data_IF_155456103568
#
_entry.id   IF_155456103568
#
_cell.length_a   1.000
_cell.length_b   1.000
_cell.length_c   1.000
_cell.angle_alpha   90.00
_cell.angle_beta   90.00
_cell.angle_gamma   90.00
#
_symmetry.space_group_name_H-M   'P 1'
#
loop_
_entity.id
_entity.type
_entity.pdbx_description
1 polymer ?
#
# COMPACT_ATOMS: atom_id res chain seq x y z
N UNK A 1 -14.22 -0.69 -4.45
CA UNK A 1 -13.43 -1.03 -5.40
C UNK A 1 -12.31 -1.68 -5.63
N UNK A 2 -11.20 -2.36 -6.72
CA UNK A 2 -10.78 -3.34 -6.48
C UNK A 2 -9.52 -3.19 -6.27
N UNK A 3 -8.48 -3.78 -5.42
CA UNK A 3 -7.89 -3.15 -4.78
C UNK A 3 -6.17 -3.12 -5.58
N UNK A 4 -6.34 -4.11 -6.81
CA UNK A 4 -4.95 -3.87 -7.63
C UNK A 4 -5.88 -3.30 -9.01
N UNK A 5 -4.92 -3.05 -10.10
CA UNK A 5 -5.19 -3.00 -11.54
C UNK A 5 -3.81 -3.36 -12.56
N UNK A 6 -4.45 -3.84 -13.80
CA UNK A 6 -3.89 -4.49 -14.44
C UNK A 6 -3.96 -4.02 -15.68
N UNK A 7 -3.33 -3.52 -16.47
CA UNK A 7 -3.63 -3.13 -17.98
C UNK A 7 -3.22 -4.27 -19.05
N UNK A 8 -4.35 -4.43 -19.77
CA UNK A 8 -3.91 -5.82 -20.80
C UNK A 8 -3.12 -5.37 -22.04
N UNK A 9 -2.25 -6.19 -22.44
CA UNK A 9 -1.59 -5.53 -23.69
C UNK A 9 -1.67 -7.25 -24.27
N UNK A 10 -2.59 -6.65 -25.51
CA UNK A 10 -2.81 -8.08 -26.71
C UNK A 10 -3.56 -7.56 -28.30
N UNK A 11 -2.98 -8.47 -29.07
CA UNK A 11 -3.64 -8.30 -30.25
C UNK A 11 -5.03 -7.29 -30.11
N UNK A 12 -5.36 -6.74 -31.13
CA UNK A 12 -6.68 -6.39 -31.44
C UNK A 12 -7.28 -6.90 -32.64
N UNK A 13 -8.29 -7.82 -32.55
CA UNK A 13 -8.62 -8.94 -33.45
C UNK A 13 -9.46 -9.58 -32.73
N UNK A 14 -10.98 -10.26 -33.36
CA UNK A 14 -12.16 -10.47 -33.42
C UNK A 14 -11.72 -12.09 -32.27
N UNK A 15 -10.94 -12.51 -32.99
CA UNK A 15 -10.34 -14.45 -32.24
C UNK A 15 -9.88 -13.57 -30.40
N UNK A 16 -9.62 -12.70 -30.47
CA UNK A 16 -9.29 -12.23 -29.13
C UNK A 16 -10.07 -11.95 -28.53
N UNK A 17 -11.19 -11.54 -28.47
CA UNK A 17 -12.55 -10.62 -27.74
C UNK A 17 -12.64 -11.81 -26.93
N UNK A 18 -12.87 -13.19 -26.82
CA UNK A 18 -13.33 -13.93 -26.13
C UNK A 18 -12.16 -14.02 -25.15
N UNK A 19 -11.38 -14.52 -25.47
CA UNK A 19 -9.48 -14.63 -24.39
C UNK A 19 -9.79 -13.17 -23.42
N UNK A 20 -10.16 -12.45 -23.89
CA UNK A 20 -9.97 -10.93 -23.26
C UNK A 20 -11.24 -11.03 -22.42
N UNK A 21 -12.31 -10.97 -22.79
CA UNK A 21 -13.79 -10.88 -22.25
C UNK A 21 -13.87 -12.02 -21.20
N UNK A 22 -13.80 -13.27 -21.64
CA UNK A 22 -14.49 -14.31 -20.58
C UNK A 22 -12.93 -14.66 -20.07
N UNK A 23 -11.69 -15.21 -20.50
CA UNK A 23 -10.73 -15.17 -19.85
C UNK A 23 -9.64 -14.60 -19.07
N UNK A 24 -9.13 -12.95 -19.63
CA UNK A 24 -8.75 -12.36 -18.99
C UNK A 24 -9.05 -11.33 -18.03
N UNK A 25 -10.41 -10.95 -18.53
CA UNK A 25 -11.32 -9.82 -17.44
C UNK A 25 -11.71 -10.18 -16.47
N UNK A 26 -12.63 -11.66 -16.61
CA UNK A 26 -13.67 -12.25 -16.20
C UNK A 26 -12.76 -12.77 -14.90
N UNK A 27 -11.63 -13.41 -14.90
CA UNK A 27 -10.30 -14.21 -13.98
C UNK A 27 -10.44 -12.92 -13.26
N UNK A 28 -9.89 -11.82 -13.87
CA UNK A 28 -8.78 -10.65 -12.82
C UNK A 28 -10.11 -10.05 -12.14
N UNK A 29 -11.52 -10.26 -12.36
CA UNK A 29 -12.48 -9.76 -11.25
C UNK A 29 -12.76 -10.88 -10.85
N UNK A 30 -12.46 -12.27 -10.51
CA UNK A 30 -12.89 -12.91 -9.61
C UNK A 30 -11.50 -12.63 -8.84
N UNK A 31 -10.46 -12.61 -8.95
CA UNK A 31 -9.37 -12.22 -8.19
C UNK A 31 -9.33 -10.70 -7.55
N UNK A 32 -10.43 -10.26 -7.91
CA UNK A 32 -10.59 -8.30 -6.93
C UNK A 32 -9.55 -7.51 -7.75
N UNK A 33 -9.21 -8.25 -9.22
CA UNK A 33 -8.62 -7.04 -10.02
C UNK A 33 -9.52 -6.63 -10.83
N UNK A 34 -8.97 -5.03 -11.38
CA UNK A 34 -9.28 -4.39 -12.41
C UNK A 34 -8.52 -4.46 -13.71
N UNK A 35 -8.59 -4.92 -14.56
CA UNK A 35 -8.31 -5.12 -15.73
C UNK A 35 -8.84 -4.76 -16.97
N UNK A 36 -8.22 -4.01 -17.33
CA UNK A 36 -8.12 -3.20 -18.58
C UNK A 36 -7.24 -3.22 -19.67
N UNK A 37 -8.09 -3.53 -21.03
CA UNK A 37 -7.40 -2.92 -22.42
C UNK A 37 -7.87 -1.56 -22.78
N UNK A 38 -6.79 -0.85 -23.98
CA UNK A 38 -6.36 0.18 -24.31
C UNK A 38 -8.33 0.66 -24.64
N UNK A 39 -8.92 -0.16 -25.47
CA UNK A 39 -10.02 -0.10 -26.03
C UNK A 39 -11.50 -0.11 -25.13
N UNK A 40 -11.18 -0.44 -23.89
CA UNK A 40 -12.39 0.41 -22.90
C UNK A 40 -12.37 1.16 -22.79
N UNK A 41 -11.81 2.24 -23.27
CA UNK A 41 -12.02 3.97 -22.63
C UNK A 41 -11.64 4.34 -23.81
N UNK A 42 -12.90 5.26 -23.67
CA UNK A 42 -12.43 6.43 -25.03
C UNK A 42 -11.91 7.40 -24.76
N UNK A 43 -10.76 7.35 -25.76
CA UNK A 43 -9.51 8.96 -26.20
C UNK A 43 -9.35 9.62 -26.88
N UNK A 44 -9.46 11.17 -26.56
CA UNK A 44 -9.28 12.27 -27.68
C UNK A 44 -7.94 12.45 -28.03
N UNK A 45 -7.16 11.62 -27.26
CA UNK A 45 -5.92 12.11 -27.01
C UNK A 45 -4.89 11.33 -27.88
N UNK A 46 -3.43 11.50 -27.80
CA UNK A 46 -2.46 10.37 -28.46
C UNK A 46 -2.44 9.04 -27.89
N UNK A 47 -2.70 8.32 -28.31
CA UNK A 47 -3.14 6.98 -28.27
C UNK A 47 -1.71 6.44 -27.49
N UNK A 48 -0.27 6.81 -27.94
CA UNK A 48 1.15 6.46 -27.34
C UNK A 48 0.98 6.87 -25.88
N UNK A 49 0.60 8.22 -25.65
CA UNK A 49 0.87 8.64 -24.29
C UNK A 49 -0.11 7.99 -23.41
N UNK A 50 -1.46 7.85 -24.11
CA UNK A 50 -2.46 7.13 -22.90
C UNK A 50 -1.49 5.48 -22.80
N UNK A 51 -1.04 4.62 -23.66
CA UNK A 51 -0.73 3.53 -22.99
C UNK A 51 0.12 3.77 -22.46
N UNK A 52 1.63 5.19 -22.31
CA UNK A 52 2.51 4.90 -21.59
C UNK A 52 1.44 5.06 -19.94
N UNK A 53 0.90 5.89 -19.82
CA UNK A 53 0.12 6.33 -19.27
C UNK A 53 -0.69 4.98 -17.85
N UNK A 54 -1.22 4.23 -18.81
CA UNK A 54 -1.59 3.09 -17.97
C UNK A 54 -0.83 2.11 -17.78
N UNK A 55 0.77 1.71 -18.46
CA UNK A 55 1.30 1.26 -18.05
C UNK A 55 1.81 1.85 -16.66
N UNK A 56 2.24 3.01 -16.82
CA UNK A 56 2.42 3.50 -15.67
C UNK A 56 1.47 3.35 -14.50
N UNK A 57 0.50 2.91 -14.47
CA UNK A 57 -0.49 3.23 -13.59
C UNK A 57 -1.28 2.15 -12.94
N UNK A 58 -0.56 0.66 -13.90
CA UNK A 58 -0.86 -0.19 -13.72
C UNK A 58 -0.01 -0.77 -12.56
N UNK A 59 -0.28 -1.51 -11.51
CA UNK A 59 0.51 -2.48 -10.32
C UNK A 59 0.97 -3.68 -11.09
N UNK A 60 0.73 -4.04 -12.16
CA UNK A 60 0.93 -5.49 -13.11
C UNK A 60 0.43 -5.00 -14.59
N UNK A 61 1.27 -5.82 -15.67
CA UNK A 61 0.80 -6.12 -16.93
C UNK A 61 0.31 -7.39 -16.94
N UNK A 62 -0.55 -7.92 -17.93
CA UNK A 62 -1.17 -9.24 -18.70
C UNK A 62 -0.76 -9.04 -19.87
N UNK A 63 0.15 -10.00 -20.73
CA UNK A 63 0.88 -9.39 -21.90
C UNK A 63 0.51 -10.68 -22.90
N UNK A 64 -0.56 -10.79 -23.78
CA UNK A 64 -0.65 -11.59 -24.69
C UNK A 64 -0.02 -11.67 -25.66
N UNK A 65 1.52 -12.57 -26.08
CA UNK A 65 2.55 -12.73 -26.97
C UNK A 65 2.02 -13.28 -27.96
N UNK A 66 1.20 -13.90 -28.22
CA UNK A 66 0.38 -14.82 -29.65
C UNK A 66 0.07 -14.06 -30.75
N UNK A 67 0.77 -14.36 -31.71
CA UNK A 67 1.18 -14.23 -33.13
C UNK A 67 2.02 -13.18 -33.34
N UNK A 68 3.24 -13.06 -32.58
CA UNK A 68 3.67 -11.82 -32.66
C UNK A 68 4.03 -10.58 -33.07
N UNK A 69 2.73 -9.64 -32.69
CA UNK A 69 2.28 -8.22 -33.19
C UNK A 69 3.51 -7.48 -32.43
N UNK A 70 4.11 -7.01 -33.06
CA UNK A 70 4.93 -6.25 -32.84
C UNK A 70 4.99 -4.67 -32.06
N UNK A 71 3.35 -4.44 -32.01
CA UNK A 71 2.47 -3.37 -30.94
C UNK A 71 3.18 -3.67 -29.95
N UNK A 72 2.31 -4.86 -29.60
CA UNK A 72 2.67 -5.58 -28.30
C UNK A 72 3.92 -5.84 -27.53
N UNK A 73 5.22 -6.23 -28.62
CA UNK A 73 6.62 -6.07 -28.14
C UNK A 73 6.80 -4.85 -27.47
N UNK A 74 6.48 -3.69 -28.66
CA UNK A 74 6.60 -2.76 -28.38
C UNK A 74 6.07 -1.35 -26.85
N UNK A 75 5.43 -2.53 -26.32
CA UNK A 75 4.73 -2.25 -25.11
C UNK A 75 5.03 -2.77 -24.14
N UNK A 76 5.27 -4.28 -24.44
CA UNK A 76 5.70 -4.88 -23.34
C UNK A 76 7.13 -4.94 -22.66
N UNK A 77 8.21 -4.29 -24.24
CA UNK A 77 9.69 -3.90 -23.79
C UNK A 77 9.19 -2.34 -22.72
N UNK A 78 8.56 -1.67 -22.86
CA UNK A 78 8.83 -0.26 -22.67
C UNK A 78 7.81 -0.69 -20.96
N UNK A 79 6.70 -1.73 -20.97
CA UNK A 79 6.78 -1.94 -19.40
C UNK A 79 7.84 -2.98 -18.69
N UNK A 80 8.48 -3.69 -19.24
CA UNK A 80 10.18 -4.28 -18.53
C UNK A 80 10.59 -3.32 -18.21
N UNK A 81 11.18 -2.15 -19.50
CA UNK A 81 12.24 -1.00 -19.07
C UNK A 81 11.71 -0.19 -17.26
N UNK A 82 10.23 -0.12 -17.42
CA UNK A 82 9.76 0.12 -16.21
C UNK A 82 9.76 -0.32 -15.22
N UNK A 83 10.17 -1.88 -15.09
CA UNK A 83 10.57 -2.18 -14.25
C UNK A 83 9.02 -3.12 -13.46
N UNK A 84 7.57 -2.82 -14.41
CA UNK A 84 6.52 -3.43 -14.34
C UNK A 84 6.84 -5.10 -13.88
N UNK A 85 5.91 -5.49 -13.49
CA UNK A 85 5.39 -7.03 -13.14
C UNK A 85 5.21 -7.37 -14.44
N UNK A 86 5.39 -8.60 -15.35
CA UNK A 86 4.56 -8.82 -16.31
C UNK A 86 4.22 -10.56 -16.32
N UNK A 87 2.84 -10.58 -16.34
CA UNK A 87 2.35 -11.95 -16.42
C UNK A 87 2.46 -12.41 -18.49
N UNK A 88 3.21 -13.38 -18.66
CA UNK A 88 3.13 -13.60 -19.83
C UNK A 88 2.04 -14.58 -20.54
N UNK A 89 1.54 -14.05 -21.67
CA UNK A 89 0.54 -15.29 -21.87
C UNK A 89 0.97 -15.88 -23.57
N UNK A 90 0.49 -16.88 -24.30
CA UNK A 90 0.61 -17.14 -25.34
C UNK A 90 -0.07 -18.42 -25.72
N UNK A 91 -0.68 -18.90 -26.93
CA UNK A 91 -1.01 -19.91 -27.15
C UNK A 91 0.00 -20.92 -28.13
N UNK A 92 1.34 -20.05 -28.53
CA UNK A 92 2.28 -21.04 -29.01
C UNK A 92 3.78 -20.23 -28.17
N UNK A 93 4.48 -21.15 -27.55
CA UNK A 93 5.66 -20.57 -26.96
C UNK A 93 6.55 -19.73 -27.63
N UNK A 94 6.60 -20.20 -28.97
CA UNK A 94 7.38 -19.71 -29.86
C UNK A 94 7.38 -18.23 -29.88
N UNK A 95 6.54 -17.69 -29.93
CA UNK A 95 5.80 -16.35 -30.06
C UNK A 95 6.59 -15.31 -29.09
N UNK A 96 6.81 -16.71 -27.97
CA UNK A 96 8.20 -15.47 -27.41
C UNK A 96 9.35 -15.05 -27.46
N UNK A 97 9.59 -13.79 -27.69
CA UNK A 97 10.80 -13.18 -27.78
C UNK A 97 11.71 -14.38 -27.07
N UNK A 98 13.32 -14.26 -27.90
CA UNK A 98 14.34 -15.05 -26.69
C UNK A 98 14.51 -14.57 -25.10
N UNK A 99 14.37 -12.91 -25.10
CA UNK A 99 14.49 -12.58 -23.76
C UNK A 99 13.57 -12.50 -23.21
N UNK A 100 12.61 -13.06 -23.50
CA UNK A 100 11.84 -13.15 -22.06
C UNK A 100 11.08 -14.88 -22.23
N UNK A 101 11.56 -15.73 -22.99
CA UNK A 101 11.52 -17.15 -22.80
C UNK A 101 11.86 -17.59 -21.66
N UNK A 102 12.81 -16.99 -20.74
CA UNK A 102 13.30 -17.46 -19.58
C UNK A 102 11.97 -16.93 -18.13
N UNK A 103 10.96 -15.88 -18.98
CA UNK A 103 10.48 -15.43 -17.95
C UNK A 103 8.97 -16.31 -17.69
N UNK A 104 8.63 -16.50 -16.47
CA UNK A 104 7.31 -17.09 -16.64
C UNK A 104 6.14 -16.86 -16.87
N UNK A 105 5.67 -17.57 -18.34
CA UNK A 105 4.64 -17.85 -18.98
C UNK A 105 3.58 -18.43 -19.01
N UNK A 106 2.52 -18.57 -19.36
CA UNK A 106 1.09 -18.87 -19.46
C UNK A 106 0.89 -19.40 -20.59
N UNK A 107 0.81 -20.76 -21.20
CA UNK A 107 0.64 -21.30 -22.49
C UNK A 107 -0.83 -21.83 -22.38
N UNK A 108 -1.87 -21.35 -22.75
CA UNK A 108 -2.80 -21.61 -23.00
C UNK A 108 -3.55 -21.83 -24.61
N UNK A 109 -4.47 -22.98 -24.51
CA UNK A 109 -5.27 -23.58 -25.93
C UNK A 109 -6.44 -22.97 -25.95
N UNK A 110 -7.07 -22.49 -24.78
CA UNK A 110 -8.60 -22.33 -24.98
C UNK A 110 -8.97 -21.43 -23.77
N UNK A 111 -9.51 -20.45 -23.82
CA UNK A 111 -10.72 -19.67 -22.38
C UNK A 111 -10.65 -20.65 -21.95
N UNK A 112 -10.85 -22.13 -21.07
CA UNK A 112 -10.89 -22.64 -20.43
C UNK A 112 -9.73 -23.24 -19.53
N UNK A 113 -8.78 -23.35 -20.43
CA UNK A 113 -7.08 -23.89 -19.66
C UNK A 113 -6.69 -22.18 -19.33
N UNK A 114 -7.23 -20.67 -19.94
CA UNK A 114 -6.24 -19.59 -19.57
C UNK A 114 -6.94 -19.25 -18.16
N UNK A 115 -8.14 -19.46 -17.92
CA UNK A 115 -8.51 -18.90 -16.29
C UNK A 115 -8.04 -19.95 -15.35
N UNK A 116 -7.95 -21.57 -15.65
CA UNK A 116 -7.33 -21.93 -14.68
C UNK A 116 -5.97 -21.66 -14.39
N UNK A 117 -4.80 -21.37 -15.26
CA UNK A 117 -3.61 -21.14 -15.26
C UNK A 117 -3.18 -19.50 -14.72
N UNK A 118 -4.40 -18.63 -14.95
CA UNK A 118 -4.16 -17.16 -14.91
C UNK A 118 -4.53 -16.64 -13.41
N UNK A 119 -5.53 -17.23 -12.73
CA UNK A 119 -6.01 -17.49 -11.64
C UNK A 119 -4.98 -17.70 -10.68
N UNK A 120 -4.40 -18.28 -10.54
CA UNK A 120 -3.21 -18.96 -9.82
C UNK A 120 -1.83 -17.61 -9.85
N UNK A 121 -1.60 -17.12 -11.17
CA UNK A 121 -0.68 -16.27 -11.17
C UNK A 121 -0.85 -14.95 -11.06
N UNK A 122 -2.36 -14.31 -11.44
CA UNK A 122 -2.78 -13.61 -10.91
C UNK A 122 -2.56 -13.52 -9.14
N UNK A 123 -2.79 -14.29 -8.50
CA UNK A 123 -2.68 -14.17 -6.98
C UNK A 123 -1.46 -14.29 -6.31
N UNK A 124 -0.19 -15.53 -7.23
CA UNK A 124 1.18 -14.49 -7.10
C UNK A 124 1.59 -13.28 -7.41
N UNK A 125 1.32 -12.87 -8.17
CA UNK A 125 1.25 -11.50 -8.81
C UNK A 125 1.07 -10.20 -7.70
N UNK A 126 -0.21 -10.30 -7.29
CA UNK A 126 -0.66 -9.81 -6.34
C UNK A 126 0.10 -9.65 -4.89
N UNK A 127 0.29 -10.88 -4.44
CA UNK A 127 1.41 -11.23 -3.38
C UNK A 127 2.67 -11.13 -3.62
N UNK A 128 3.12 -10.70 -5.01
CA UNK A 128 4.63 -10.10 -5.45
C UNK A 128 4.23 -8.48 -5.16
N UNK A 129 3.45 -8.40 -5.98
CA UNK A 129 3.65 -6.63 -5.55
C UNK A 129 3.35 -6.44 -3.74
N UNK A 130 2.66 -7.36 -3.05
CA UNK A 130 2.68 -6.63 -1.81
C UNK A 130 3.55 -6.86 -0.88
N UNK A 131 4.78 -7.46 -1.52
CA UNK A 131 5.83 -8.03 -0.83
C UNK A 131 7.12 -6.27 -1.56
N UNK A 132 7.17 -6.46 -2.59
CA UNK A 132 7.50 -4.65 -2.73
C UNK A 132 7.07 -3.69 -2.42
N UNK A 133 5.77 -3.26 -2.07
CA UNK A 133 5.07 -2.51 -1.60
C UNK A 133 5.95 -2.56 -0.22
N UNK A 134 5.55 -3.67 0.64
CA UNK A 134 6.37 -3.45 1.81
C UNK A 134 7.73 -3.15 1.68
N UNK A 135 8.20 -3.35 1.12
CA UNK A 135 9.97 -2.88 0.64
C UNK A 135 10.25 -2.01 0.31
N UNK A 136 8.95 -0.93 0.33
CA UNK A 136 9.49 0.17 -0.47
C UNK A 136 9.86 1.32 0.12
N UNK A 137 9.20 1.46 1.63
CA UNK A 137 9.54 2.00 2.67
C UNK A 137 9.83 1.53 3.99
N UNK A 138 10.68 1.76 4.59
CA UNK A 138 10.60 1.16 6.81
C UNK A 138 10.22 2.19 7.42
N UNK A 139 9.18 1.76 8.06
CA UNK A 139 8.31 2.80 8.91
C UNK A 139 9.24 2.15 10.77
N UNK A 140 9.82 3.33 11.17
CA UNK A 140 9.96 3.17 12.80
C UNK A 140 9.23 4.35 13.46
N UNK A 141 8.92 4.20 14.55
CA UNK A 141 7.76 4.63 15.49
C UNK A 141 8.40 4.39 17.28
N UNK A 142 9.53 5.14 17.48
CA UNK A 142 10.10 5.26 18.81
C UNK A 142 9.61 5.96 19.66
N UNK A 143 9.51 5.89 21.42
CA UNK A 143 9.49 6.92 22.34
C UNK A 143 10.80 7.22 22.13
N UNK A 144 10.63 8.91 22.28
CA UNK A 144 11.40 9.21 22.51
C UNK A 144 11.60 9.88 23.88
N UNK A 145 10.63 10.20 24.91
CA UNK A 145 10.31 10.41 26.41
C UNK A 145 9.16 10.06 26.33
N UNK A 146 9.19 9.55 27.91
CA UNK A 146 7.52 9.20 28.23
C UNK A 146 7.69 9.97 30.04
N UNK A 147 6.49 10.30 30.37
CA UNK A 147 6.45 10.76 31.96
C UNK A 147 4.98 10.80 32.23
N UNK A 148 4.80 10.58 33.56
CA UNK A 148 3.64 10.52 34.12
C UNK A 148 2.85 12.52 34.21
N UNK A 149 1.98 13.34 34.06
CA UNK A 149 2.31 14.43 34.41
C UNK A 149 0.30 14.10 35.58
N UNK A 150 1.17 14.84 36.86
CA UNK A 150 0.20 14.15 37.92
C UNK A 150 -0.38 15.48 37.95
N UNK A 151 -1.68 15.13 39.02
CA UNK A 151 -2.66 16.48 39.27
C UNK A 151 -3.28 15.74 40.50
N UNK A 152 -3.69 16.46 41.33
CA UNK A 152 -5.11 16.05 42.51
C UNK A 152 -5.99 15.21 41.70
N UNK A 153 -6.50 16.12 40.88
CA UNK A 153 -7.83 15.02 39.80
C UNK A 153 -7.65 14.15 38.92
N UNK A 154 -6.57 14.24 38.20
CA UNK A 154 -5.89 13.04 37.26
C UNK A 154 -4.37 12.93 36.72
N UNK A 155 -4.08 11.62 36.46
CA UNK A 155 -2.72 11.44 36.08
C UNK A 155 -2.54 11.49 34.23
N UNK A 156 -1.95 11.93 33.85
CA UNK A 156 -1.86 11.68 32.25
C UNK A 156 -0.78 11.25 31.80
N UNK A 157 -0.92 10.08 31.03
CA UNK A 157 0.96 9.83 30.17
C UNK A 157 1.13 10.82 29.31
N UNK A 158 2.51 10.94 29.48
CA UNK A 158 2.89 12.12 27.73
C UNK A 158 4.01 11.53 27.56
N UNK A 159 3.78 11.23 26.15
CA UNK A 159 4.76 10.47 25.25
C UNK A 159 5.15 10.94 24.15
N UNK A 160 6.37 11.79 24.03
CA UNK A 160 6.80 12.15 22.53
C UNK A 160 7.83 10.56 21.96
N UNK A 161 7.00 10.92 20.86
CA UNK A 161 7.39 9.51 19.68
C UNK A 161 8.33 10.18 18.42
N UNK A 162 8.74 9.56 17.96
CA UNK A 162 9.46 9.80 16.52
C UNK A 162 8.70 8.80 15.72
N UNK A 163 7.91 9.16 14.72
CA UNK A 163 7.81 8.51 13.36
C UNK A 163 8.86 8.76 12.62
N UNK A 164 9.48 7.92 11.45
CA UNK A 164 10.47 7.92 10.60
C UNK A 164 10.38 6.90 9.54
N UNK A 165 10.06 7.52 8.32
CA UNK A 165 9.77 6.78 7.13
C UNK A 165 10.71 7.00 6.18
N UNK A 166 11.73 6.02 6.24
CA UNK A 166 12.88 5.75 5.02
C UNK A 166 12.50 5.35 4.20
N UNK A 167 12.61 5.80 2.43
CA UNK A 167 12.70 5.30 1.81
C UNK A 167 13.76 4.77 1.30
N UNK A 168 13.36 3.16 0.84
CA UNK A 168 14.89 2.39 1.34
C UNK A 168 15.52 1.97 -0.52
N UNK A 169 14.72 2.44 -1.35
CA UNK A 169 14.46 2.16 -2.48
C UNK A 169 15.71 3.49 -3.53
N UNK A 170 16.11 2.81 -4.69
CA UNK A 170 16.88 3.57 -5.55
C UNK A 170 16.05 4.90 -6.28
N UNK A 171 14.78 4.95 -6.24
CA UNK A 171 13.86 5.92 -7.12
C UNK A 171 13.04 7.25 -5.74
N UNK A 172 12.72 7.95 -6.33
CA UNK A 172 12.10 8.47 -5.36
C UNK A 172 10.87 8.61 -4.84
N UNK A 173 10.04 8.42 -4.18
CA UNK A 173 8.58 8.45 -3.96
C UNK A 173 7.77 9.57 -4.24
N UNK A 174 7.24 9.72 -5.35
CA UNK A 174 6.73 11.34 -5.61
C UNK A 174 5.42 11.88 -4.61
N UNK A 175 4.40 10.58 -4.12
CA UNK A 175 3.03 11.07 -3.52
C UNK A 175 2.66 10.18 -2.30
N UNK A 176 3.64 10.58 -0.98
CA UNK A 176 2.96 10.68 0.26
C UNK A 176 2.24 11.43 0.32
N UNK A 177 0.76 10.42 0.84
CA UNK A 177 -0.42 11.30 0.62
C UNK A 177 -0.92 11.40 2.11
N UNK A 178 -0.81 10.38 2.79
CA UNK A 178 -1.58 10.66 4.12
C UNK A 178 -0.72 9.75 5.07
N UNK A 179 -0.83 9.83 5.99
CA UNK A 179 0.23 9.34 7.32
C UNK A 179 -1.41 8.91 8.66
N UNK A 180 -1.94 8.09 8.52
CA UNK A 180 -2.66 7.87 9.53
C UNK A 180 -1.80 6.47 11.03
N UNK A 181 -2.21 7.21 12.23
CA UNK A 181 -2.03 6.74 13.55
C UNK A 181 -2.81 6.47 14.07
N UNK A 182 -3.19 4.73 13.86
CA UNK A 182 -4.23 4.09 14.65
C UNK A 182 -4.03 3.92 16.13
N UNK A 183 -4.39 4.33 17.18
CA UNK A 183 -4.51 4.06 19.21
C UNK A 183 -5.62 3.48 19.18
N UNK A 184 -5.49 2.76 20.68
CA UNK A 184 -6.72 2.51 21.17
C UNK A 184 -7.64 4.06 21.69
N UNK A 185 -8.82 3.94 21.76
CA UNK A 185 -9.70 5.04 21.79
C UNK A 185 -10.12 6.30 23.07
N UNK A 186 -8.44 5.95 23.89
CA UNK A 186 -8.47 7.26 24.94
C UNK A 186 -6.91 7.76 24.73
N UNK A 187 -6.57 7.63 23.17
CA UNK A 187 -5.21 8.47 23.40
C UNK A 187 -5.35 9.85 22.10
N UNK A 188 -4.91 10.43 22.31
CA UNK A 188 -5.33 12.03 21.99
C UNK A 188 -3.20 12.50 21.33
N UNK A 189 -3.24 12.70 19.98
CA UNK A 189 -2.29 13.06 19.79
C UNK A 189 -2.27 14.31 19.12
N UNK A 190 -0.96 15.18 19.24
CA UNK A 190 -0.64 16.59 18.47
C UNK A 190 0.51 16.40 17.93
N UNK A 191 0.79 17.57 16.89
CA UNK A 191 1.73 18.12 16.19
C UNK A 191 2.30 19.25 16.06
N UNK A 192 3.08 19.18 16.29
CA UNK A 192 3.62 20.89 16.93
C UNK A 192 2.70 21.37 17.93
N UNK A 193 2.37 20.86 18.65
CA UNK A 193 0.73 21.25 19.77
C UNK A 193 -0.14 21.27 19.51
N UNK A 194 -0.75 21.65 18.10
CA UNK A 194 -1.75 21.36 17.59
C UNK A 194 -2.60 19.58 17.29
N UNK A 195 -3.38 19.89 17.92
CA UNK A 195 -4.54 18.31 18.09
C UNK A 195 -4.35 17.64 16.79
N UNK A 196 -3.74 17.26 16.44
CA UNK A 196 -3.98 15.71 15.14
C UNK A 196 -5.34 15.52 14.70
N UNK A 197 -6.23 16.14 13.71
CA UNK A 197 -7.80 15.37 13.53
C UNK A 197 -7.92 13.77 13.92
N UNK A 198 -8.42 13.78 14.50
CA UNK A 198 -9.08 12.33 14.44
C UNK A 198 -10.49 11.78 14.40
N UNK A 199 -11.07 10.55 14.54
CA UNK A 199 -12.48 10.24 14.07
C UNK A 199 -12.31 8.97 14.86
N UNK A 200 -13.24 8.98 15.95
CA UNK A 200 -13.35 7.05 16.09
C UNK A 200 -13.72 5.97 15.11
N UNK A 201 -12.84 4.73 15.36
CA UNK A 201 -13.49 3.81 13.98
C UNK A 201 -13.78 2.40 14.54
N UNK A 202 -14.79 1.60 14.53
CA UNK A 202 -14.31 0.22 14.73
C UNK A 202 -14.07 -0.76 13.81
N UNK A 203 -12.88 -1.51 14.66
CA UNK A 203 -12.17 -2.89 13.63
C UNK A 203 -12.98 -3.96 14.12
N UNK A 204 -12.76 -4.76 13.65
CA UNK A 204 -13.12 -6.20 14.67
C UNK A 204 -13.76 -5.77 15.92
N UNK A 205 -14.77 -5.14 15.86
CA UNK A 205 -15.50 -4.96 17.11
C UNK A 205 -14.70 -4.05 18.05
N UNK A 206 -13.28 -3.77 17.94
CA UNK A 206 -12.68 -3.15 18.61
C UNK A 206 -13.00 -1.13 18.19
N UNK A 207 -13.35 -0.54 19.35
CA UNK A 207 -13.53 0.31 19.44
C UNK A 207 -11.76 1.22 19.49
N UNK A 208 -11.18 2.06 18.30
CA UNK A 208 -9.80 2.62 18.16
C UNK A 208 -10.32 3.85 17.97
N UNK A 209 -9.08 4.96 17.79
CA UNK A 209 -9.20 6.07 17.03
C UNK A 209 -8.01 6.35 15.72
N UNK A 210 -8.21 7.01 14.81
CA UNK A 210 -7.62 7.13 13.58
C UNK A 210 -7.39 9.01 13.65
N UNK A 211 -5.78 9.28 14.03
CA UNK A 211 -5.22 10.02 13.46
C UNK A 211 -4.47 10.21 12.98
N UNK A 212 -5.36 11.57 11.33
CA UNK A 212 -4.73 11.61 10.95
C UNK A 212 -3.85 13.21 10.12
N UNK A 213 -2.43 12.48 9.68
CA UNK A 213 -1.77 13.45 9.67
C UNK A 213 -1.31 13.76 7.70
N UNK A 214 -1.35 14.83 7.56
CA UNK A 214 -1.41 15.25 5.84
C UNK A 214 0.06 16.18 6.23
N UNK A 215 0.97 15.01 5.37
CA UNK A 215 2.33 15.46 5.34
C UNK A 215 2.69 17.12 4.34
N UNK A 216 3.62 17.51 4.85
CA UNK A 216 4.05 18.52 4.26
C UNK A 216 4.68 18.27 3.25
N UNK A 217 5.76 17.63 2.88
CA UNK A 217 6.50 17.26 2.18
C UNK A 217 5.92 16.09 1.90
N UNK A 218 5.62 16.08 0.11
CA UNK A 218 4.92 14.90 -0.31
C UNK A 218 5.89 13.65 -1.33
N UNK A 219 7.07 14.27 -1.05
CA UNK A 219 8.39 12.95 -1.80
C UNK A 219 9.28 13.18 -0.95
N UNK A 220 9.58 12.02 -0.67
CA UNK A 220 10.86 11.26 0.18
C UNK A 220 11.76 10.68 -1.25
N UNK A 221 12.77 11.59 -1.13
CA UNK A 221 14.24 11.38 -2.51
C UNK A 221 14.55 10.20 -1.93
N UNK A 222 15.33 9.37 -3.37
CA UNK A 222 15.37 8.18 -2.98
C UNK A 222 16.79 7.74 -1.97
N UNK A 223 16.89 7.16 -1.05
CA UNK A 223 17.34 6.62 0.14
C UNK A 223 17.69 7.86 0.98
N UNK A 224 16.36 8.51 0.97
CA UNK A 224 16.16 9.66 2.39
C UNK A 224 15.03 9.08 3.08
N UNK A 225 14.51 10.25 3.84
CA UNK A 225 13.72 9.59 4.82
C UNK A 225 13.03 11.25 5.18
N UNK A 226 11.85 11.00 6.48
CA UNK A 226 11.27 12.38 6.87
C UNK A 226 10.61 11.29 8.02
N UNK A 227 11.03 13.03 8.84
CA UNK A 227 11.05 12.62 10.56
C UNK A 227 9.49 13.28 11.16
N UNK A 228 8.40 12.98 11.34
CA UNK A 228 7.80 13.57 12.17
C UNK A 228 7.95 13.65 13.80
N UNK A 229 7.78 14.19 14.44
CA UNK A 229 8.21 14.40 16.33
C UNK A 229 5.99 14.00 16.31
N UNK A 230 5.78 13.37 17.30
CA UNK A 230 4.13 13.24 17.62
C UNK A 230 4.09 13.22 19.31
N UNK A 231 3.38 13.85 19.78
CA UNK A 231 2.86 13.69 20.97
C UNK A 231 1.98 13.28 21.41
N UNK A 232 2.06 12.19 21.87
CA UNK A 232 0.76 11.04 22.66
C UNK A 232 0.33 12.00 24.08
N UNK A 233 -0.86 11.86 24.30
CA UNK A 233 -1.40 11.96 25.81
C UNK A 233 -2.73 10.88 25.81
N UNK A 234 -2.71 10.49 26.87
CA UNK A 234 -3.68 9.49 27.85
C UNK A 234 -3.91 9.52 29.09
N UNK A 235 -5.06 9.58 29.42
CA UNK A 235 -5.71 9.93 30.85
C UNK A 235 -5.27 8.31 31.44
N UNK A 236 -4.91 8.14 32.53
CA UNK A 236 -4.77 7.11 33.07
C UNK A 236 -5.40 6.78 34.32
N UNK A 237 -5.69 7.54 35.12
CA UNK A 237 -6.45 7.64 36.36
C UNK A 237 -7.06 9.35 36.49
N UNK A 238 -8.53 9.43 37.38
CA UNK A 238 -8.92 10.63 37.50
C UNK A 238 -9.40 10.14 38.71
N UNK A 239 -10.02 11.21 39.58
CA UNK A 239 -10.66 11.23 41.44
C UNK A 239 -11.64 10.59 41.14
N UNK A 240 -12.76 10.72 39.97
CA UNK A 240 -13.77 9.70 39.72
C UNK A 240 -13.84 8.48 39.70
N UNK A 241 -12.99 7.50 39.64
CA UNK A 241 -12.06 6.47 39.38
C UNK A 241 -12.87 5.98 40.84
N UNK A 242 -12.85 4.54 40.55
CA UNK A 242 -13.40 3.78 42.50
C UNK A 242 -11.86 3.38 42.36
N UNK A 243 -10.81 3.53 41.46
CA UNK A 243 -9.54 2.79 41.69
C UNK A 243 -8.11 4.03 42.57
N UNK A 244 -7.69 3.66 43.04
CA UNK A 244 -6.43 4.49 44.03
C UNK A 244 -5.19 5.31 43.20
N UNK A 245 -5.03 6.26 42.93
CA UNK A 245 -4.03 6.53 41.73
C UNK A 245 -2.84 6.28 42.62
N UNK A 246 -1.66 5.50 41.18
CA UNK A 246 -0.59 4.70 40.98
C UNK A 246 0.63 5.40 40.94
N UNK A 247 1.51 4.90 41.46
CA UNK A 247 3.10 5.73 41.78
C UNK A 247 4.01 5.76 40.22
N UNK A 248 3.33 4.51 39.39
CA UNK A 248 3.85 4.29 38.15
C UNK A 248 2.62 3.29 37.09
N UNK A 249 2.87 3.56 35.91
CA UNK A 249 1.68 3.44 35.24
C UNK A 249 2.23 2.18 33.52
N UNK A 250 1.98 1.27 33.62
CA UNK A 250 2.52 0.41 32.21
C UNK A 250 1.53 1.24 30.94
N UNK A 251 2.38 1.74 29.62
CA UNK A 251 1.23 1.91 28.61
C UNK A 251 1.18 0.73 27.59
N UNK A 252 0.93 -0.47 28.06
CA UNK A 252 0.61 -1.54 27.41
C UNK A 252 -0.14 -1.47 26.21
N UNK A 253 -0.24 -1.90 24.98
CA UNK A 253 -1.11 -1.81 24.08
C UNK A 253 -0.26 -2.55 22.40
N UNK A 254 -1.07 -1.50 21.47
CA UNK A 254 -0.40 -1.19 20.19
C UNK A 254 -0.78 -0.12 19.34
N UNK A 255 -0.24 0.34 18.37
CA UNK A 255 -0.85 1.12 17.74
C UNK A 255 -0.42 0.77 16.01
N UNK A 256 -0.86 0.90 15.49
CA UNK A 256 -1.01 0.87 13.78
C UNK A 256 -0.64 2.02 13.07
N UNK A 257 0.56 2.19 12.30
CA UNK A 257 1.14 3.08 11.05
C UNK A 257 0.34 2.91 9.84
N UNK A 258 0.09 3.74 8.82
CA UNK A 258 -0.75 3.02 7.78
C UNK A 258 -0.29 4.40 7.01
N UNK A 259 0.66 4.50 6.23
CA UNK A 259 1.29 5.54 4.93
C UNK A 259 0.35 4.96 4.06
N UNK A 260 0.13 6.01 3.36
CA UNK A 260 -0.70 5.82 2.03
C UNK A 260 0.48 6.57 0.86
N UNK A 261 0.93 6.01 -0.28
CA UNK A 261 1.92 6.43 -1.39
C UNK A 261 1.07 5.63 -2.65
N UNK A 262 1.20 6.61 -3.50
CA UNK A 262 1.20 6.26 -4.70
C UNK A 262 -0.04 5.39 -4.73
N UNK A 263 -1.45 5.90 -4.34
CA UNK A 263 -2.58 5.02 -3.81
C UNK A 263 -2.50 3.73 -3.05
N UNK A 264 -1.33 3.50 -2.75
CA UNK A 264 -1.17 2.11 -1.90
C UNK A 264 -0.83 1.97 -0.34
N UNK A 265 -1.83 1.88 0.12
CA UNK A 265 -1.08 1.46 1.75
C UNK A 265 -0.36 0.28 2.29
N UNK A 266 0.22 1.25 3.11
CA UNK A 266 1.31 0.61 3.82
C UNK A 266 1.10 0.20 4.90
N UNK A 267 1.33 -0.74 5.84
CA UNK A 267 0.92 -0.96 7.12
C UNK A 267 2.30 -1.54 8.07
N UNK A 268 2.25 -0.77 9.31
CA UNK A 268 3.16 -1.06 10.36
C UNK A 268 2.35 -1.30 11.73
N UNK A 269 2.44 -2.40 12.16
CA UNK A 269 1.76 -2.60 13.88
C UNK A 269 3.24 -2.63 14.61
N UNK A 270 2.99 -1.66 15.78
CA UNK A 270 4.30 -1.16 16.61
C UNK A 270 3.25 -1.79 17.86
N UNK A 271 3.90 -2.85 18.87
CA UNK A 271 3.57 -3.13 20.29
C UNK A 271 4.12 -1.81 21.07
N UNK A 272 3.55 -1.52 21.99
CA UNK A 272 3.79 -0.71 23.59
C UNK A 272 4.04 -1.28 24.64
N UNK A 273 4.70 -1.33 25.57
CA UNK A 273 5.68 -1.78 26.36
C UNK A 273 6.23 -1.06 27.41
N UNK A 274 5.85 -0.38 27.73
CA UNK A 274 6.93 1.14 28.61
C UNK A 274 6.12 0.97 29.91
N UNK A 275 6.75 0.88 31.14
CA UNK A 275 6.58 2.13 32.46
C UNK A 275 7.05 3.57 32.21
N UNK A 276 5.95 4.37 32.66
CA UNK A 276 6.52 5.32 33.33
C UNK A 276 5.51 5.87 34.61
N UNK A 277 6.77 6.55 35.49
CA UNK A 277 6.99 7.89 36.98
C UNK A 277 7.09 8.75 36.44
N UNK A 278 6.62 9.48 37.54
CA UNK A 278 6.73 11.17 37.38
C UNK A 278 7.78 11.28 37.30
N UNK A 279 8.09 12.41 36.37
CA UNK A 279 9.23 13.11 36.04
C UNK A 279 10.04 13.44 37.01
N UNK A 280 10.86 12.95 37.81
CA UNK A 280 12.04 13.40 38.64
C UNK A 280 12.63 15.14 38.28
N UNK A 281 11.71 15.27 39.23
CA UNK A 281 12.35 17.32 39.39
C UNK A 281 14.19 17.42 39.83
#
# INVERSE_FOLDING_TARGET
MSKYKAFVIMPFGADFNDVYKLGIKATAKECDVDAKRLDDDFFDTNMVEEIYKKINDADFIIADMTGRNPNVFYEVGYADAKNKLILLLTQNVNDIPFDFKQRLHIEYSDVSSLKEKLKNKIEWAKNEIDKRNQNLIDISFTIKSAWLERSEYHDEAIVNYLLVINNSTSEPIEKLQMIDIITGSKWELFLDEKHIKNEDIIENDVKQRRHRIIPEEKIILAKDHIQIQVQGKKYLWNSWDQTEQQDSYNLNGWLEIKVIINNKEIKKRITLNHSIEEFPF
#
